data_IF_116573551553
#
_entry.id   IF_116573551553
#
_cell.length_a   1.000
_cell.length_b   1.000
_cell.length_c   1.000
_cell.angle_alpha   90.00
_cell.angle_beta   90.00
_cell.angle_gamma   90.00
#
_symmetry.space_group_name_H-M   'P 1'
#
loop_
_entity.id
_entity.type
_entity.pdbx_description
1 polymer ?
#
# COMPACT_ATOMS: atom_id res chain seq x y z
N UNK A 1 -29.40 -17.35 -19.89
CA UNK A 1 -27.83 -17.24 -20.45
C UNK A 1 -26.57 -17.13 -19.61
N UNK A 2 -25.31 -18.22 -20.24
CA UNK A 2 -24.39 -17.86 -19.75
C UNK A 2 -24.05 -17.14 -18.84
N UNK A 3 -23.74 -15.56 -19.53
CA UNK A 3 -23.48 -14.77 -18.90
C UNK A 3 -23.76 -13.59 -18.35
N UNK A 4 -24.78 -13.62 -17.59
CA UNK A 4 -26.15 -13.05 -17.58
C UNK A 4 -25.45 -12.44 -16.12
N UNK A 5 -26.03 -11.23 -15.25
CA UNK A 5 -25.46 -10.75 -14.30
C UNK A 5 -25.54 -11.61 -13.30
N UNK A 6 -26.81 -12.50 -13.14
CA UNK A 6 -26.65 -12.95 -11.58
C UNK A 6 -25.57 -14.42 -11.91
N UNK A 7 -25.22 -14.73 -12.94
CA UNK A 7 -24.11 -15.88 -12.97
C UNK A 7 -22.62 -15.32 -13.05
N UNK A 8 -22.66 -13.56 -13.10
CA UNK A 8 -21.42 -13.12 -12.99
C UNK A 8 -21.02 -13.11 -11.19
N UNK A 9 -22.71 -12.46 -11.02
CA UNK A 9 -22.52 -12.29 -9.25
C UNK A 9 -21.74 -13.82 -8.32
N UNK A 10 -22.67 -14.85 -9.43
CA UNK A 10 -22.46 -16.10 -8.56
C UNK A 10 -20.77 -16.71 -8.36
N UNK A 11 -20.29 -16.21 -9.48
CA UNK A 11 -18.69 -16.46 -9.78
C UNK A 11 -18.23 -15.43 -8.78
N UNK A 12 -18.23 -14.23 -8.60
CA UNK A 12 -17.93 -13.64 -7.22
C UNK A 12 -18.08 -13.86 -6.14
N UNK A 13 -19.44 -14.49 -5.92
CA UNK A 13 -19.43 -15.04 -4.66
C UNK A 13 -18.46 -16.53 -3.96
N UNK A 14 -18.12 -17.10 -5.49
CA UNK A 14 -17.56 -18.49 -4.97
C UNK A 14 -15.98 -17.83 -4.99
N UNK A 15 -15.37 -16.39 -5.65
CA UNK A 15 -13.93 -16.07 -5.07
C UNK A 15 -14.21 -15.63 -4.13
N UNK A 16 -14.95 -14.89 -3.08
CA UNK A 16 -15.27 -14.56 -2.00
C UNK A 16 -15.59 -15.44 -1.15
N UNK A 17 -15.76 -16.51 -1.10
CA UNK A 17 -16.11 -17.74 -0.31
C UNK A 17 -14.54 -18.21 -0.58
N UNK A 18 -13.90 -18.41 -1.54
CA UNK A 18 -12.60 -19.16 -1.30
C UNK A 18 -11.35 -18.46 -0.73
N UNK A 19 -11.64 -16.98 -0.79
CA UNK A 19 -10.94 -16.02 0.12
C UNK A 19 -11.07 -16.39 1.36
N UNK A 20 -12.26 -16.37 2.01
CA UNK A 20 -12.41 -16.70 3.23
C UNK A 20 -12.53 -18.24 3.88
N UNK A 21 -12.32 -19.23 3.31
CA UNK A 21 -11.21 -20.68 3.67
C UNK A 21 -10.00 -20.52 3.36
N UNK A 22 -9.37 -19.56 2.37
CA UNK A 22 -8.29 -19.50 2.44
C UNK A 22 -7.83 -20.40 1.19
N UNK A 23 -8.55 -20.84 0.48
CA UNK A 23 -8.08 -21.42 -0.68
C UNK A 23 -8.34 -20.95 -1.94
N UNK A 24 -6.84 -20.03 -1.97
CA UNK A 24 -6.25 -19.14 -2.91
C UNK A 24 -6.14 -19.69 -4.42
N UNK A 25 -5.54 -20.62 -4.56
CA UNK A 25 -5.68 -22.08 -5.46
C UNK A 25 -7.34 -21.92 -6.41
N UNK A 26 -8.19 -22.31 -5.72
CA UNK A 26 -9.55 -22.35 -6.47
C UNK A 26 -10.03 -20.77 -6.57
N UNK A 27 -9.65 -19.95 -5.73
CA UNK A 27 -10.27 -18.58 -6.03
C UNK A 27 -9.60 -17.96 -7.16
N UNK A 28 -8.57 -18.61 -7.75
CA UNK A 28 -7.55 -18.33 -8.93
C UNK A 28 -8.46 -19.03 -10.16
N UNK A 29 -8.69 -20.32 -9.75
CA UNK A 29 -9.66 -20.71 -10.88
C UNK A 29 -10.88 -19.74 -11.26
N UNK A 30 -11.54 -19.37 -10.28
CA UNK A 30 -12.71 -18.81 -10.61
C UNK A 30 -12.52 -17.24 -10.98
N UNK A 31 -11.28 -16.60 -10.95
CA UNK A 31 -10.68 -15.07 -11.42
C UNK A 31 -10.61 -15.20 -12.75
N UNK A 32 -10.24 -16.54 -12.83
CA UNK A 32 -9.79 -16.92 -14.97
C UNK A 32 -11.11 -17.11 -15.19
N UNK A 33 -12.29 -17.58 -14.36
CA UNK A 33 -13.85 -18.01 -14.75
C UNK A 33 -14.44 -16.65 -14.78
N UNK A 34 -14.28 -15.80 -14.24
CA UNK A 34 -14.70 -14.38 -14.26
C UNK A 34 -14.06 -13.47 -15.79
N UNK A 35 -12.95 -13.47 -15.85
CA UNK A 35 -12.53 -12.64 -16.93
C UNK A 35 -13.13 -13.24 -18.07
N UNK A 36 -12.77 -14.66 -17.82
CA UNK A 36 -13.68 -15.24 -19.30
C UNK A 36 -14.83 -14.96 -19.57
N UNK A 37 -16.22 -14.89 -18.68
CA UNK A 37 -17.11 -14.98 -18.39
C UNK A 37 -17.66 -13.37 -19.21
N UNK A 38 -16.63 -12.27 -18.53
CA UNK A 38 -16.71 -10.39 -18.94
C UNK A 38 -16.67 -10.37 -20.41
N UNK A 39 -15.40 -11.07 -20.99
CA UNK A 39 -15.10 -11.29 -22.28
C UNK A 39 -15.83 -11.67 -23.35
N UNK A 40 -16.43 -12.28 -22.77
CA UNK A 40 -17.93 -13.31 -23.53
C UNK A 40 -18.88 -12.40 -23.41
N UNK A 41 -18.96 -11.48 -22.70
CA UNK A 41 -20.03 -10.77 -23.12
C UNK A 41 -19.52 -9.25 -23.49
N UNK A 42 -18.54 -9.07 -23.99
CA UNK A 42 -18.19 -8.29 -24.89
C UNK A 42 -16.93 -7.10 -24.38
N UNK A 43 -16.76 -7.62 -22.80
CA UNK A 43 -15.74 -6.80 -22.03
C UNK A 43 -16.74 -6.16 -20.67
N UNK A 44 -15.94 -5.31 -19.73
CA UNK A 44 -16.54 -4.41 -18.81
C UNK A 44 -17.78 -3.57 -19.14
N UNK A 45 -17.46 -3.21 -20.46
CA UNK A 45 -17.96 -1.74 -20.82
C UNK A 45 -19.29 -2.66 -21.23
N UNK A 46 -19.90 -3.28 -20.93
CA UNK A 46 -21.17 -4.25 -21.30
C UNK A 46 -21.90 -4.92 -20.31
N UNK A 47 -21.02 -4.40 -18.67
CA UNK A 47 -21.73 -3.69 -17.70
C UNK A 47 -22.11 -2.42 -16.87
N UNK A 48 -22.31 -1.95 -17.95
CA UNK A 48 -22.18 -0.47 -17.59
C UNK A 48 -23.92 0.13 -17.04
N UNK A 49 -24.81 -0.99 -17.28
CA UNK A 49 -25.92 -1.19 -17.22
C UNK A 49 -26.33 -1.27 -15.56
N UNK A 50 -25.41 -1.91 -14.75
CA UNK A 50 -25.21 -2.39 -13.59
C UNK A 50 -23.84 -2.00 -12.94
N UNK A 51 -24.00 -0.37 -12.22
CA UNK A 51 -22.75 -0.01 -11.95
C UNK A 51 -22.03 -0.67 -10.59
N UNK A 52 -22.94 -1.13 -9.51
CA UNK A 52 -22.83 -2.42 -8.39
C UNK A 52 -22.08 -3.42 -8.72
N UNK A 53 -23.02 -4.01 -9.85
CA UNK A 53 -21.46 -5.17 -10.62
C UNK A 53 -20.21 -4.99 -10.74
N UNK A 54 -20.28 -3.34 -11.93
CA UNK A 54 -19.08 -3.15 -12.31
C UNK A 54 -17.83 -2.44 -11.07
N UNK A 55 -18.77 -2.29 -10.12
CA UNK A 55 -18.01 -1.80 -8.75
C UNK A 55 -17.29 -3.20 -8.20
N UNK A 56 -17.74 -4.10 -7.72
CA UNK A 56 -17.71 -5.50 -7.04
C UNK A 56 -16.59 -6.59 -8.14
N UNK A 57 -16.77 -6.26 -9.20
CA UNK A 57 -15.70 -6.76 -10.42
C UNK A 57 -14.43 -5.71 -9.93
N UNK A 58 -14.55 -4.56 -9.88
CA UNK A 58 -13.52 -3.92 -9.95
C UNK A 58 -12.17 -3.70 -8.45
N UNK A 59 -13.58 -4.36 -7.35
CA UNK A 59 -12.87 -4.40 -5.95
C UNK A 59 -12.11 -6.35 -5.81
N UNK A 60 -12.85 -6.61 -6.67
CA UNK A 60 -12.01 -8.40 -6.61
C UNK A 60 -11.01 -8.62 -7.24
N UNK A 61 -11.00 -7.85 -8.44
CA UNK A 61 -9.97 -7.60 -9.37
C UNK A 61 -8.59 -6.89 -9.03
N UNK A 62 -8.71 -6.09 -7.62
CA UNK A 62 -8.12 -5.41 -6.80
C UNK A 62 -7.75 -6.02 -6.15
N UNK A 63 -8.21 -6.75 -5.06
CA UNK A 63 -7.79 -7.95 -4.47
C UNK A 63 -7.19 -8.85 -4.78
N UNK A 64 -7.32 -9.70 -5.93
CA UNK A 64 -6.66 -10.49 -6.87
C UNK A 64 -5.28 -9.98 -6.87
N UNK A 65 -5.27 -8.60 -7.47
CA UNK A 65 -4.13 -7.94 -8.06
C UNK A 65 -3.34 -8.13 -6.70
N UNK A 66 -3.81 -7.50 -5.51
CA UNK A 66 -2.77 -7.80 -4.14
C UNK A 66 -2.57 -9.13 -3.80
N UNK A 67 -3.04 -9.72 -4.53
CA UNK A 67 -3.03 -11.14 -3.58
C UNK A 67 -2.18 -11.94 -4.59
N UNK A 68 -2.05 -11.97 -5.94
CA UNK A 68 -1.47 -12.68 -6.75
C UNK A 68 -0.20 -11.59 -7.31
N UNK A 69 -0.12 -10.20 -6.83
CA UNK A 69 1.14 -9.61 -7.16
C UNK A 69 1.34 -9.16 -8.86
N UNK A 70 0.08 -8.97 -9.10
CA UNK A 70 -0.45 -9.23 -10.66
C UNK A 70 -0.96 -7.91 -10.81
N UNK A 71 -0.62 -7.38 -12.02
CA UNK A 71 -1.47 -6.07 -12.79
C UNK A 71 -2.89 -6.53 -12.89
N UNK A 72 -4.01 -5.52 -12.15
CA UNK A 72 -5.57 -5.85 -12.55
C UNK A 72 -5.69 -6.01 -13.69
N UNK A 73 -6.70 -6.55 -13.97
CA UNK A 73 -7.23 -7.37 -15.44
C UNK A 73 -8.28 -6.34 -16.10
N UNK A 74 -9.23 -5.62 -15.33
CA UNK A 74 -10.14 -4.48 -15.84
C UNK A 74 -9.84 -3.36 -15.21
N UNK A 75 -10.30 -2.55 -15.88
CA UNK A 75 -9.89 -0.86 -15.97
C UNK A 75 -10.87 -0.25 -14.53
N UNK A 76 -9.99 0.77 -13.98
CA UNK A 76 -11.09 1.31 -13.10
C UNK A 76 -12.14 2.32 -13.28
N UNK A 77 -13.19 1.71 -12.38
CA UNK A 77 -14.59 2.25 -12.96
C UNK A 77 -14.39 3.88 -12.68
N UNK A 78 -14.87 4.45 -14.20
CA UNK A 78 -14.71 6.20 -14.60
C UNK A 78 -15.25 7.01 -13.61
N UNK A 79 -16.06 6.42 -12.44
CA UNK A 79 -16.85 7.28 -11.20
C UNK A 79 -15.58 7.31 -10.27
N UNK A 80 -14.71 6.44 -10.35
CA UNK A 80 -13.34 6.55 -9.01
C UNK A 80 -12.65 7.24 -9.57
N UNK A 81 -12.64 7.56 -11.17
CA UNK A 81 -11.73 8.81 -11.26
C UNK A 81 -11.88 9.54 -10.89
N UNK A 82 -11.07 10.31 -9.52
CA UNK A 82 -10.40 11.43 -9.04
C UNK A 82 -10.53 12.73 -9.98
N UNK A 83 -11.39 13.49 -10.48
CA UNK A 83 -11.30 14.57 -11.25
C UNK A 83 -10.07 15.02 -10.77
N UNK A 84 -9.53 15.68 -11.76
CA UNK A 84 -7.94 16.64 -11.16
C UNK A 84 -8.63 17.86 -10.32
N UNK A 85 -8.05 17.98 -9.22
CA UNK A 85 -8.78 18.86 -8.60
C UNK A 85 -8.10 19.57 -8.29
N UNK A 86 -8.46 21.33 -8.97
CA UNK A 86 -7.68 22.46 -9.02
C UNK A 86 -7.42 23.32 -7.75
N UNK A 87 -8.06 22.53 -7.03
CA UNK A 87 -8.24 22.84 -5.27
C UNK A 87 -6.57 22.82 -4.95
N UNK A 88 -6.15 24.14 -4.19
CA UNK A 88 -5.33 24.14 -3.68
C UNK A 88 -5.12 23.27 -2.34
N UNK A 89 -4.61 21.84 -2.68
CA UNK A 89 -4.10 20.66 -1.16
C UNK A 89 -3.87 21.94 -0.17
N UNK A 90 -4.11 21.95 0.78
CA UNK A 90 -3.78 22.39 2.27
C UNK A 90 -2.49 22.32 1.99
N UNK A 91 -1.49 23.55 1.93
CA UNK A 91 -0.48 24.11 1.17
C UNK A 91 0.43 23.92 3.18
N UNK A 92 0.59 22.72 3.81
CA UNK A 92 1.68 22.41 4.66
C UNK A 92 2.42 22.19 3.96
N UNK A 93 4.09 22.16 4.11
CA UNK A 93 5.23 21.79 3.67
C UNK A 93 5.48 20.74 4.39
N UNK A 94 4.45 19.85 3.55
CA UNK A 94 4.81 18.33 3.55
C UNK A 94 5.70 17.69 3.07
N UNK A 95 6.17 16.64 3.50
CA UNK A 95 7.45 16.38 3.08
C UNK A 95 7.39 15.37 1.72
N UNK A 96 6.12 15.23 1.31
CA UNK A 96 5.36 14.65 0.24
C UNK A 96 5.10 15.47 -1.15
N UNK A 97 5.13 16.78 -0.90
CA UNK A 97 5.17 18.20 -2.01
C UNK A 97 6.30 18.12 -2.47
N UNK A 98 7.48 17.59 -2.14
CA UNK A 98 8.84 18.25 -2.31
C UNK A 98 8.98 17.12 -2.98
N UNK A 99 8.52 15.94 -2.89
CA UNK A 99 9.30 14.60 -3.52
C UNK A 99 9.48 14.59 -4.79
N UNK A 100 8.99 15.02 -5.52
CA UNK A 100 9.19 15.06 -7.28
C UNK A 100 9.97 16.15 -7.46
N UNK A 101 10.83 16.93 -6.58
CA UNK A 101 11.81 17.76 -7.02
C UNK A 101 12.91 17.35 -6.37
N UNK A 102 12.89 16.08 -5.65
CA UNK A 102 14.33 15.83 -5.00
C UNK A 102 14.36 14.49 -6.11
N UNK A 103 13.16 14.10 -6.60
CA UNK A 103 13.27 12.40 -7.36
C UNK A 103 13.83 13.04 -8.62
N UNK A 104 13.38 14.35 -9.05
CA UNK A 104 13.82 14.75 -10.54
C UNK A 104 15.45 14.92 -10.53
N UNK A 105 16.08 15.25 -9.08
CA UNK A 105 17.50 15.75 -9.53
C UNK A 105 18.29 14.26 -9.14
N UNK A 106 17.31 13.51 -8.78
CA UNK A 106 18.23 11.71 -9.18
C UNK A 106 17.71 11.41 -10.25
N UNK A 107 17.22 11.61 -11.17
CA UNK A 107 16.26 10.98 -12.47
C UNK A 107 15.12 12.20 -13.22
N UNK A 108 16.35 12.99 -13.97
CA UNK A 108 15.91 14.53 -14.83
C UNK A 108 14.75 13.60 -15.23
N UNK A 109 14.64 13.25 -16.44
CA UNK A 109 13.57 12.36 -16.88
C UNK A 109 12.11 11.29 -16.03
N UNK A 110 11.72 11.49 -15.32
CA UNK A 110 10.24 11.33 -14.39
C UNK A 110 9.47 10.72 -15.46
N UNK A 111 9.64 9.62 -15.53
CA UNK A 111 7.91 8.56 -16.12
C UNK A 111 6.86 8.59 -15.74
N UNK A 112 5.71 8.53 -15.98
CA UNK A 112 4.56 8.21 -15.57
C UNK A 112 4.37 7.08 -14.16
N UNK A 113 5.23 6.14 -14.18
CA UNK A 113 5.25 5.21 -13.06
C UNK A 113 5.94 5.90 -12.11
N UNK A 114 6.67 6.68 -11.73
CA UNK A 114 7.67 7.42 -10.61
C UNK A 114 6.19 8.13 -10.26
N UNK A 115 5.53 9.31 -11.23
CA UNK A 115 4.51 10.44 -10.56
C UNK A 115 3.14 9.83 -10.37
N UNK A 116 3.05 8.56 -10.72
CA UNK A 116 1.68 7.26 -10.11
C UNK A 116 2.15 7.26 -8.89
N UNK A 117 3.47 6.84 -8.61
CA UNK A 117 3.61 6.43 -7.02
C UNK A 117 3.93 7.76 -6.20
N UNK A 118 3.97 8.99 -6.76
CA UNK A 118 4.04 10.10 -5.73
C UNK A 118 2.30 10.73 -5.35
N UNK A 119 2.00 10.53 -6.40
CA UNK A 119 0.62 10.93 -6.41
C UNK A 119 -0.29 10.08 -5.09
N UNK A 120 -0.03 8.98 -5.45
CA UNK A 120 -0.60 7.41 -4.46
C UNK A 120 -0.14 7.94 -3.28
N UNK A 121 1.21 8.09 -2.98
CA UNK A 121 1.32 8.67 -1.18
C UNK A 121 0.64 9.60 -0.96
N UNK A 122 0.91 10.82 -1.41
CA UNK A 122 0.23 12.33 -1.34
C UNK A 122 -1.68 11.49 -0.98
N UNK A 123 -2.32 10.55 -1.60
CA UNK A 123 -3.84 10.31 -1.87
C UNK A 123 -3.74 9.46 -0.51
N UNK A 124 -2.90 8.35 -0.30
CA UNK A 124 -2.90 7.72 1.01
C UNK A 124 -2.39 8.99 2.50
N UNK A 125 -1.36 9.70 2.50
CA UNK A 125 -1.50 11.05 3.12
C UNK A 125 -3.19 11.29 3.39
N UNK A 126 -3.58 12.28 2.21
CA UNK A 126 -5.28 12.22 2.54
C UNK A 126 -5.89 11.51 3.30
N UNK A 127 -5.60 10.19 2.74
CA UNK A 127 -6.82 9.31 3.58
C UNK A 127 -6.12 8.99 4.68
N UNK A 128 -5.08 8.73 5.06
CA UNK A 128 -4.85 8.64 6.87
C UNK A 128 -5.45 9.86 7.58
N UNK A 129 -5.10 11.16 7.19
CA UNK A 129 -5.99 12.20 7.95
C UNK A 129 -7.40 12.11 8.42
N UNK A 130 -7.87 11.76 7.00
CA UNK A 130 -9.52 11.20 7.06
C UNK A 130 -9.76 10.18 7.78
N UNK A 131 -9.05 9.08 7.69
CA UNK A 131 -8.81 7.73 8.38
C UNK A 131 -9.06 8.20 10.00
N UNK A 132 -8.11 9.06 10.22
CA UNK A 132 -7.86 9.16 11.98
C UNK A 132 -9.03 10.34 12.34
N UNK A 133 -9.47 11.57 11.60
CA UNK A 133 -10.47 11.94 12.08
C UNK A 133 -11.56 11.38 12.17
N UNK A 134 -11.94 10.28 10.96
CA UNK A 134 -13.19 9.42 11.26
C UNK A 134 -12.63 8.32 12.97
N UNK A 135 -11.92 7.89 13.29
CA UNK A 135 -11.53 6.75 14.13
C UNK A 135 -11.52 7.80 15.11
N UNK A 136 -11.24 9.12 15.36
CA UNK A 136 -11.24 9.78 16.72
C UNK A 136 -13.05 10.26 16.79
N UNK A 137 -13.52 10.59 15.71
CA UNK A 137 -15.29 10.52 16.00
C UNK A 137 -16.42 9.20 15.82
N UNK A 138 -15.82 7.73 15.72
CA UNK A 138 -16.12 6.95 15.33
C UNK A 138 -15.53 5.62 16.05
N UNK A 139 -14.45 5.79 16.45
CA UNK A 139 -13.70 4.60 16.85
C UNK A 139 -13.79 3.55 15.87
N UNK A 140 -13.78 2.22 16.60
CA UNK A 140 -13.48 1.05 15.47
C UNK A 140 -14.68 0.69 14.26
N UNK A 141 -15.54 1.47 15.37
CA UNK A 141 -16.95 1.15 13.92
C UNK A 141 -16.45 1.63 12.39
N UNK A 142 -15.39 2.29 11.77
CA UNK A 142 -14.95 2.61 10.56
C UNK A 142 -14.65 1.93 10.27
N UNK A 143 -13.71 0.45 10.59
CA UNK A 143 -13.13 -0.85 10.23
C UNK A 143 -14.61 -1.24 9.27
N UNK A 144 -15.51 -1.05 9.84
CA UNK A 144 -17.06 -1.91 9.53
C UNK A 144 -17.42 -1.49 7.88
N UNK A 145 -16.97 0.34 7.53
CA UNK A 145 -17.43 1.16 6.79
C UNK A 145 -16.76 0.62 5.27
N UNK A 146 -16.75 -0.60 4.88
CA UNK A 146 -16.34 -1.42 3.44
C UNK A 146 -16.63 -0.22 2.57
N UNK A 147 -17.90 -0.02 2.35
CA UNK A 147 -17.44 1.29 1.01
C UNK A 147 -17.17 1.97 0.98
N UNK A 148 -16.80 2.66 2.10
CA UNK A 148 -15.98 4.11 2.69
C UNK A 148 -14.34 3.34 2.34
N UNK A 149 -13.58 2.44 2.79
CA UNK A 149 -12.40 1.73 2.70
C UNK A 149 -11.96 1.43 1.30
N UNK A 150 -13.20 0.93 0.36
CA UNK A 150 -12.83 0.42 0.01
C UNK A 150 -13.16 1.33 -1.56
N UNK A 151 -13.90 2.04 -1.63
CA UNK A 151 -13.68 3.42 -3.08
C UNK A 151 -12.66 3.96 -2.35
N UNK A 152 -12.15 3.98 -1.14
CA UNK A 152 -10.90 4.77 -1.43
C UNK A 152 -9.44 4.51 -1.75
N UNK A 153 -9.31 2.94 -0.74
CA UNK A 153 -8.13 2.47 -0.87
C UNK A 153 -8.05 1.46 -2.45
N UNK A 154 -9.10 0.74 -2.43
CA UNK A 154 -9.05 -0.06 -4.03
C UNK A 154 -8.29 1.04 -4.91
N UNK A 155 -8.75 2.24 -5.56
CA UNK A 155 -8.02 2.92 -6.21
C UNK A 155 -6.70 3.30 -6.52
N UNK A 156 -6.25 3.61 -5.00
CA UNK A 156 -5.03 3.79 -5.04
C UNK A 156 -3.87 2.73 -5.27
N UNK A 157 -4.77 1.65 -4.83
CA UNK A 157 -3.74 0.10 -5.15
C UNK A 157 -3.88 0.07 -6.53
N UNK A 158 -4.76 0.05 -6.77
CA UNK A 158 -5.04 -0.18 -8.49
C UNK A 158 -3.73 0.81 -9.46
N UNK A 159 -4.25 2.04 -8.85
CA UNK A 159 -2.87 2.22 -9.77
C UNK A 159 -1.65 2.49 -9.34
N UNK A 160 -0.94 1.60 -7.71
CA UNK A 160 -0.07 1.20 -7.69
C UNK A 160 0.59 0.02 -8.07
N UNK A 161 -0.57 -0.98 -8.97
CA UNK A 161 -0.16 -2.36 -9.46
C UNK A 161 -0.55 -2.47 -10.72
N UNK A 162 -0.83 -0.88 -11.49
CA UNK A 162 -1.58 -1.07 -13.15
C UNK A 162 -0.17 -0.95 -13.69
N UNK A 163 0.93 -0.49 -13.16
CA UNK A 163 1.96 0.15 -13.48
C UNK A 163 3.23 -1.06 -13.90
N UNK A 164 3.78 -1.67 -13.91
CA UNK A 164 4.59 -2.35 -14.27
C UNK A 164 6.23 -1.84 -13.19
N UNK A 165 6.46 -3.29 -12.27
CA UNK A 165 7.93 -2.66 -11.91
C UNK A 165 8.77 -2.07 -12.79
N UNK A 166 9.48 -0.87 -12.37
CA UNK A 166 11.01 -0.99 -13.72
C UNK A 166 12.03 -1.94 -13.53
N UNK A 167 12.55 -2.47 -14.60
CA UNK A 167 13.34 -3.60 -14.64
C UNK A 167 14.51 -3.33 -14.24
N UNK A 168 14.77 -1.83 -14.39
CA UNK A 168 16.15 -1.09 -14.37
C UNK A 168 17.26 -1.36 -12.32
N UNK A 169 17.64 -1.79 -12.62
CA UNK A 169 18.56 -2.02 -11.07
C UNK A 169 19.26 -0.58 -11.21
N UNK A 170 18.43 0.70 -11.38
CA UNK A 170 19.36 1.98 -11.47
C UNK A 170 18.78 2.76 -9.71
N UNK A 171 19.21 3.29 -8.61
CA UNK A 171 19.11 4.01 -7.15
C UNK A 171 17.68 4.22 -7.51
N UNK A 172 17.29 5.79 -8.54
CA UNK A 172 15.64 5.94 -8.20
C UNK A 172 15.02 5.28 -8.88
N UNK A 173 15.49 4.05 -9.11
CA UNK A 173 14.47 2.87 -9.72
C UNK A 173 13.77 2.54 -8.54
N UNK A 174 15.06 2.13 -7.93
CA UNK A 174 14.99 1.02 -6.59
C UNK A 174 14.37 2.00 -5.16
N UNK A 175 14.80 3.28 -5.13
CA UNK A 175 13.85 3.68 -4.12
C UNK A 175 12.41 4.10 -4.39
N UNK A 176 12.07 4.34 -5.75
CA UNK A 176 10.57 4.34 -5.97
C UNK A 176 9.82 3.30 -6.11
N UNK A 177 10.09 1.58 -5.83
CA UNK A 177 10.40 0.85 -5.34
C UNK A 177 9.62 0.29 -4.18
N UNK A 178 10.87 0.88 -3.82
CA UNK A 178 10.57 1.09 -2.36
C UNK A 178 9.65 1.65 -1.71
N UNK A 179 9.24 2.70 -1.88
CA UNK A 179 8.12 3.70 -1.87
C UNK A 179 6.39 2.73 -2.24
N UNK A 180 6.48 2.43 -3.16
CA UNK A 180 5.42 1.93 -4.30
C UNK A 180 5.22 0.26 -3.28
N UNK A 181 5.93 -0.14 -2.67
CA UNK A 181 5.90 -1.35 -1.83
C UNK A 181 5.40 -0.71 -0.40
N UNK A 182 5.91 0.13 0.20
CA UNK A 182 5.10 0.77 1.41
C UNK A 182 4.11 1.33 1.43
N UNK A 183 3.66 2.32 -0.02
CA UNK A 183 2.31 2.65 -0.28
C UNK A 183 1.49 0.68 -0.33
N UNK A 184 1.62 0.24 -0.47
CA UNK A 184 1.10 -1.51 -0.63
C UNK A 184 0.95 -1.66 0.41
N UNK A 185 1.76 -1.73 1.43
CA UNK A 185 2.29 -2.27 2.79
C UNK A 185 0.92 -1.79 3.49
N UNK A 186 0.84 -0.12 3.48
CA UNK A 186 0.10 0.67 4.18
C UNK A 186 -1.29 0.25 3.88
N UNK A 187 -1.55 0.52 2.72
CA UNK A 187 -3.05 -0.18 2.05
C UNK A 187 -3.27 -1.60 2.70
N UNK A 188 -2.37 -2.47 2.93
CA UNK A 188 -2.91 -3.76 3.26
C UNK A 188 -3.29 -3.57 4.89
N UNK A 189 -2.42 -3.30 5.57
CA UNK A 189 -2.57 -2.81 6.78
C UNK A 189 -4.12 -2.29 7.10
N UNK A 190 -4.46 -1.20 6.69
CA UNK A 190 -5.69 -0.45 6.78
C UNK A 190 -6.59 -1.97 6.43
N UNK A 191 -6.70 -2.18 5.27
CA UNK A 191 -7.61 -3.67 5.09
C UNK A 191 -7.64 -4.59 5.93
N UNK A 192 -6.11 -5.16 6.70
CA UNK A 192 -6.25 -6.00 7.39
C UNK A 192 -7.41 -5.77 9.14
N UNK A 193 -7.09 -4.09 9.36
CA UNK A 193 -8.26 -3.88 10.24
C UNK A 193 -8.93 -4.07 9.99
N UNK A 194 -9.73 -3.30 8.85
CA UNK A 194 -11.05 -4.00 8.12
C UNK A 194 -11.29 -4.97 7.66
N UNK A 195 -10.65 -6.36 7.97
CA UNK A 195 -10.80 -7.50 7.63
C UNK A 195 -11.19 -7.94 6.13
N UNK A 196 -10.71 -6.84 5.41
CA UNK A 196 -10.78 -6.68 4.05
C UNK A 196 -10.03 -7.17 3.08
N UNK A 197 -8.86 -8.13 3.53
CA UNK A 197 -8.16 -8.65 2.83
C UNK A 197 -8.03 -9.97 3.31
N UNK A 198 -8.01 -10.95 2.43
CA UNK A 198 -7.93 -12.57 2.90
C UNK A 198 -6.51 -12.93 2.89
N UNK A 199 -5.35 -12.31 2.02
CA UNK A 199 -3.73 -12.66 1.98
C UNK A 199 -2.99 -12.27 3.47
N UNK A 200 -2.15 -12.57 3.07
CA UNK A 200 -0.50 -12.20 3.59
C UNK A 200 0.26 -11.23 3.80
N UNK A 201 0.82 -10.38 3.58
CA UNK A 201 1.57 -9.24 3.66
C UNK A 201 3.08 -9.29 3.77
N UNK A 202 3.46 -11.15 3.83
CA UNK A 202 4.81 -11.32 3.52
C UNK A 202 5.49 -11.22 2.45
N UNK A 203 4.82 -11.64 1.35
CA UNK A 203 6.06 -11.59 0.57
C UNK A 203 5.96 -9.73 0.00
N UNK A 204 5.55 -8.92 0.28
CA UNK A 204 5.64 -7.68 -0.04
C UNK A 204 6.93 -7.15 1.38
N UNK A 205 6.46 -7.78 2.54
CA UNK A 205 7.19 -7.12 3.41
C UNK A 205 9.10 -7.55 3.14
N UNK A 206 8.96 -9.03 2.94
CA UNK A 206 10.57 -9.44 2.28
C UNK A 206 10.71 -9.12 1.32
N UNK A 207 10.31 -8.60 0.13
CA UNK A 207 10.98 -7.75 -1.18
C UNK A 207 11.30 -6.71 -0.75
N UNK A 208 10.16 -5.48 0.18
CA UNK A 208 10.91 -4.36 0.42
C UNK A 208 11.81 -4.24 1.53
N UNK A 209 12.20 -5.19 2.59
CA UNK A 209 13.42 -5.44 2.91
C UNK A 209 14.67 -5.83 2.63
N UNK A 210 14.21 -6.58 1.47
CA UNK A 210 15.59 -6.77 0.91
C UNK A 210 16.41 -5.79 -0.41
N UNK A 211 15.15 -4.75 -0.64
CA UNK A 211 15.32 -3.61 -1.60
C UNK A 211 16.22 -2.63 -0.41
N UNK A 212 15.41 -2.76 0.98
CA UNK A 212 16.08 -1.43 2.19
C UNK A 212 17.58 -1.74 2.46
N UNK A 213 17.91 -3.08 1.90
CA UNK A 213 19.56 -3.66 2.62
C UNK A 213 20.21 -3.52 1.43
N UNK A 214 19.93 -2.49 0.02
CA UNK A 214 20.74 -2.33 -0.73
C UNK A 214 21.50 -0.94 -0.71
N UNK A 215 22.70 -1.03 -0.86
CA UNK A 215 23.70 -0.05 -0.80
C UNK A 215 23.14 1.39 -1.15
N UNK A 216 23.07 1.16 -1.93
CA UNK A 216 21.95 2.76 -3.14
C UNK A 216 21.04 3.74 -2.41
N UNK A 217 20.69 2.75 -1.12
CA UNK A 217 19.60 3.12 -0.30
C UNK A 217 20.13 3.87 0.75
N UNK A 218 20.95 3.08 1.37
CA UNK A 218 21.86 3.48 2.57
C UNK A 218 22.62 4.76 2.13
N UNK A 219 23.47 4.82 0.77
CA UNK A 219 24.42 5.65 0.21
C UNK A 219 23.44 6.73 0.39
N UNK A 220 21.72 7.09 -0.07
CA UNK A 220 20.71 7.94 -0.24
C UNK A 220 20.58 8.61 0.53
N UNK A 221 20.36 8.13 1.90
CA UNK A 221 20.14 8.30 3.29
C UNK A 221 21.15 8.79 3.95
N UNK A 222 22.41 8.42 3.67
CA UNK A 222 23.68 8.87 4.34
C UNK A 222 23.95 10.80 3.69
N UNK A 223 23.48 10.32 2.04
CA UNK A 223 23.83 11.88 1.11
C UNK A 223 23.27 12.88 2.12
N UNK A 224 21.41 12.31 2.20
CA UNK A 224 20.45 13.40 2.35
C UNK A 224 19.72 13.14 3.81
N UNK A 225 19.49 13.80 4.28
CA UNK A 225 18.71 13.91 5.51
C UNK A 225 17.01 13.43 5.40
N UNK A 226 16.86 14.30 4.01
CA UNK A 226 15.34 14.24 3.25
C UNK A 226 15.00 13.14 3.28
N UNK A 227 15.69 11.52 3.23
CA UNK A 227 15.24 10.66 3.01
C UNK A 227 15.33 9.63 4.25
N UNK A 228 15.82 10.07 5.46
CA UNK A 228 15.93 9.68 6.76
C UNK A 228 13.75 9.25 6.96
N UNK A 229 13.16 10.30 7.09
CA UNK A 229 11.90 9.69 7.74
C UNK A 229 11.23 8.68 6.45
N UNK A 230 11.86 8.61 5.12
CA UNK A 230 10.97 7.55 4.71
C UNK A 230 11.85 6.21 4.70
N UNK A 231 13.04 5.92 5.15
CA UNK A 231 13.59 4.80 5.32
C UNK A 231 13.03 4.44 6.49
N UNK A 232 12.70 4.87 7.84
CA UNK A 232 12.10 4.66 8.87
C UNK A 232 10.85 4.44 8.96
N UNK A 233 9.99 5.30 8.26
CA UNK A 233 8.83 5.06 7.74
C UNK A 233 8.30 3.40 7.23
N UNK A 234 9.40 2.71 6.07
CA UNK A 234 9.45 2.08 5.16
C UNK A 234 9.51 0.67 6.58
N UNK A 235 10.85 0.82 7.25
CA UNK A 235 11.11 -0.09 8.24
C UNK A 235 10.26 -0.41 9.13
N UNK A 236 9.44 0.37 9.88
CA UNK A 236 8.25 0.41 10.86
C UNK A 236 7.15 -0.40 10.36
N UNK A 237 6.53 -0.04 8.78
CA UNK A 237 5.77 -0.71 8.01
C UNK A 237 6.49 -2.37 7.79
N UNK A 238 7.47 -2.63 7.93
CA UNK A 238 7.99 -3.79 7.91
C UNK A 238 7.78 -4.72 9.08
N UNK A 239 8.33 -4.11 10.33
CA UNK A 239 8.57 -4.42 11.08
C UNK A 239 6.56 -4.60 12.13
N UNK A 240 6.23 -4.12 11.48
CA UNK A 240 4.42 -4.12 12.07
C UNK A 240 3.88 -5.11 11.31
N UNK A 241 4.33 -5.34 10.26
CA UNK A 241 3.53 -6.11 9.39
C UNK A 241 4.35 -7.87 8.66
N UNK A 242 5.22 -8.20 9.83
CA UNK A 242 5.79 -9.22 9.71
C UNK A 242 5.68 -10.02 10.20
N UNK A 243 5.06 -11.46 9.65
CA UNK A 243 4.59 -12.46 10.05
C UNK A 243 6.15 -13.60 10.33
N UNK A 244 7.02 -13.13 10.09
CA UNK A 244 8.81 -14.01 10.02
C UNK A 244 9.38 -13.12 11.62
N UNK A 245 9.89 -14.04 12.17
CA UNK A 245 9.87 -13.53 13.41
C UNK A 245 11.78 -12.49 13.17
N UNK A 246 12.48 -13.54 12.22
CA UNK A 246 13.57 -12.78 11.93
C UNK A 246 13.32 -11.50 11.11
N UNK A 247 12.64 -11.23 10.03
CA UNK A 247 12.19 -10.57 9.56
C UNK A 247 12.12 -9.45 10.29
N UNK A 248 11.40 -9.35 11.04
CA UNK A 248 10.94 -7.79 11.76
C UNK A 248 11.90 -7.71 13.16
N UNK A 249 12.76 -8.75 13.37
CA UNK A 249 14.04 -8.47 14.28
C UNK A 249 14.91 -7.63 13.39
N UNK A 250 15.28 -8.05 11.97
CA UNK A 250 16.05 -7.24 11.30
C UNK A 250 15.37 -6.16 10.88
N UNK A 251 14.36 -5.73 10.77
CA UNK A 251 13.40 -4.11 10.38
C UNK A 251 13.95 -3.47 11.23
N UNK A 252 14.09 -4.11 12.90
CA UNK A 252 14.14 -3.01 14.15
C UNK A 252 15.53 -3.30 14.24
N UNK A 253 16.61 -3.93 14.31
CA UNK A 253 17.79 -3.39 14.26
C UNK A 253 17.77 -2.93 13.26
N UNK A 254 18.18 -2.24 11.97
CA UNK A 254 17.85 -1.28 11.37
C UNK A 254 17.90 0.23 11.84
N UNK A 255 16.49 0.10 12.38
CA UNK A 255 15.83 1.29 13.41
C UNK A 255 16.71 1.72 14.07
N UNK A 256 17.29 0.42 15.10
CA UNK A 256 18.06 0.59 16.33
C UNK A 256 19.71 1.35 16.17
N UNK A 257 19.76 0.98 14.90
CA UNK A 257 21.35 1.83 14.21
C UNK A 257 20.96 2.97 13.84
N UNK A 258 19.98 3.57 13.18
CA UNK A 258 19.82 4.68 12.70
C UNK A 258 19.49 5.48 14.23
N UNK A 259 19.16 5.03 15.12
CA UNK A 259 18.76 5.64 16.21
C UNK A 259 19.90 5.97 16.93
N UNK A 260 20.87 4.80 17.00
CA UNK A 260 22.52 4.77 17.69
C UNK A 260 23.14 6.08 16.77
N UNK A 261 23.08 5.99 15.95
CA UNK A 261 23.86 7.11 15.04
C UNK A 261 23.22 8.26 14.79
N UNK A 262 22.17 8.81 14.85
CA UNK A 262 21.46 10.14 15.26
C UNK A 262 21.31 10.89 16.90
N UNK A 263 21.93 9.41 17.57
CA UNK A 263 21.57 9.81 18.95
C UNK A 263 20.12 10.37 19.82
N UNK A 264 18.75 9.22 18.36
CA UNK A 264 17.83 9.60 18.92
C UNK A 264 16.96 8.68 19.99
N UNK A 265 16.06 9.50 20.87
CA UNK A 265 15.05 8.38 21.52
C UNK A 265 14.08 7.88 20.69
N UNK A 266 12.98 7.02 21.46
CA UNK A 266 12.09 5.93 20.14
C UNK A 266 11.10 8.05 20.01
N UNK A 267 10.64 8.50 20.73
CA UNK A 267 9.95 9.58 20.61
C UNK A 267 10.11 10.70 19.46
N UNK A 268 11.82 10.75 19.13
CA UNK A 268 12.33 11.50 18.05
C UNK A 268 12.12 10.80 16.70
N UNK A 269 12.35 9.96 16.86
CA UNK A 269 12.21 8.93 15.62
C UNK A 269 10.92 8.69 15.22
N UNK A 270 9.93 8.47 15.99
CA UNK A 270 8.44 8.39 15.64
C UNK A 270 8.10 9.78 15.34
N UNK A 271 8.62 11.14 15.25
CA UNK A 271 8.41 12.30 14.77
C UNK A 271 8.75 11.97 13.43
N UNK A 272 9.43 11.44 12.71
CA UNK A 272 10.45 11.08 11.81
C UNK A 272 9.50 10.30 11.02
N UNK A 273 8.97 9.52 11.58
CA UNK A 273 7.85 8.68 10.77
C UNK A 273 6.41 9.31 10.87
N UNK A 274 6.21 9.99 11.70
CA UNK A 274 4.79 11.03 11.56
C UNK A 274 4.60 11.72 10.61
N UNK A 275 6.00 12.00 9.62
CA UNK A 275 5.55 13.63 8.70
C UNK A 275 5.03 12.15 7.47
N UNK A 276 5.68 10.84 7.07
CA UNK A 276 4.45 10.08 6.49
C UNK A 276 3.42 9.20 6.85
N UNK A 277 2.73 9.23 5.81
CA UNK A 277 0.96 8.37 6.29
C UNK A 277 1.48 7.60 7.31
N UNK A 278 0.59 7.97 8.71
CA UNK A 278 0.52 7.26 9.83
C UNK A 278 -0.87 7.37 10.48
N UNK A 279 -1.46 5.99 11.17
CA UNK A 279 -2.41 6.01 11.60
C UNK A 279 -2.32 5.61 13.03
N UNK A 280 -3.06 6.01 14.09
CA UNK A 280 -2.83 5.81 15.56
C UNK A 280 -3.34 4.33 15.54
N UNK A 281 -3.88 3.30 14.51
CA UNK A 281 -4.21 2.21 14.27
C UNK A 281 -2.79 0.99 14.43
N UNK A 282 -2.03 2.11 13.75
CA UNK A 282 -0.91 1.02 14.00
C UNK A 282 0.24 1.39 15.08
N UNK A 283 0.04 1.75 15.87
CA UNK A 283 0.59 2.27 17.16
C UNK A 283 0.41 1.48 18.24
N UNK A 284 -0.86 0.60 17.73
CA UNK A 284 -1.19 -0.41 18.79
C UNK A 284 0.00 -1.55 18.63
N UNK A 285 0.69 -1.48 17.96
CA UNK A 285 1.74 -2.36 17.79
C UNK A 285 3.16 -1.39 18.53
N UNK A 286 3.47 -0.30 18.83
CA UNK A 286 4.57 0.51 18.97
C UNK A 286 5.30 0.45 20.29
N UNK A 287 4.36 0.22 21.33
CA UNK A 287 5.07 0.06 22.50
C UNK A 287 5.70 -1.55 22.88
N UNK A 288 5.54 -2.14 21.77
CA UNK A 288 6.31 -3.78 21.81
C UNK A 288 7.06 -3.56 20.83
N UNK A 289 7.23 -2.52 19.81
CA UNK A 289 8.42 -2.26 19.11
C UNK A 289 9.72 -1.13 19.59
N UNK A 290 8.96 -0.02 20.81
CA UNK A 290 9.95 0.13 21.32
C UNK A 290 10.72 -0.15 22.48
N UNK A 291 10.32 -0.67 22.88
CA UNK A 291 10.73 -2.54 23.96
C UNK A 291 11.93 -2.92 23.09
N UNK A 292 11.57 -3.15 22.08
CA UNK A 292 12.57 -4.28 21.25
C UNK A 292 13.12 -3.78 20.43
N UNK A 293 13.35 -2.52 20.14
CA UNK A 293 14.54 -1.73 19.55
C UNK A 293 15.54 -1.04 20.58
N UNK A 294 14.53 -0.97 21.61
CA UNK A 294 15.83 -0.65 22.83
C UNK A 294 16.63 -1.72 23.53
N UNK A 295 15.98 -2.80 23.14
CA UNK A 295 16.76 -3.90 23.50
C UNK A 295 18.11 -4.13 22.54
N UNK A 296 17.81 -4.48 21.54
CA UNK A 296 18.84 -4.25 20.56
C UNK A 296 20.06 -3.25 19.88
N UNK A 297 19.45 -1.74 20.89
CA UNK A 297 20.02 -0.69 20.45
C UNK A 297 21.09 -1.51 22.12
N UNK A 298 20.69 -1.63 22.61
CA UNK A 298 21.80 -1.89 23.98
C UNK A 298 22.88 -3.31 23.64
N UNK A 299 22.56 -4.16 22.81
CA UNK A 299 23.37 -5.10 21.62
C UNK A 299 24.11 -4.47 20.91
N UNK A 300 23.72 -2.98 20.52
CA UNK A 300 24.51 -2.72 18.95
C UNK A 300 25.69 -1.63 19.14
#
# INVERSE_FOLDING_TARGET
>A
MAVANNVIRGVMGCICYNYIVGDLAQAHVHLNGLKLLINRRGGIDNLSDDQDLVMMVFWIDTIASLLFEQRPWFPMPSRLHVPISTSPRHISPDILSVLPFHLSAMCPDLNAHQLCVVSALQDIASLADTVQSKLATRGEELWKEEIFLGTRLNPIAYRLMDTPPHPHPDMPCIFIETLRLGALLWILQVKNMAQAYPGTPATYVTKLLHLLQNHSIENLVSTSAYYIPFQLWLLLLCATMSEVPNEKTHALEMVARMMNEYGWEWEEMMVNVKQLPWITGFEAHAPSLATQVQLLRSMI
#
